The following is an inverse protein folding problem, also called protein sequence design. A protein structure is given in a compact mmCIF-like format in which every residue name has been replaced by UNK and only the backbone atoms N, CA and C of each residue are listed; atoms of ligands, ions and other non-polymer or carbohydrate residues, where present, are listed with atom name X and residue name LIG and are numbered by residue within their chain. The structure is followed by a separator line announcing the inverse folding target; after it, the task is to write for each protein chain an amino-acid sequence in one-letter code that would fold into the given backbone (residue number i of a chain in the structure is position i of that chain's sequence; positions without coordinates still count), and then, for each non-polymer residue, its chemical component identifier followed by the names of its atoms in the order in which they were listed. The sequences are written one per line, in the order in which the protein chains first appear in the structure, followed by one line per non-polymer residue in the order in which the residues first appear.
data_IF_289724866188
#
_entry.id   IF_289724866188
#
_cell.length_a   1.000
_cell.length_b   1.000
_cell.length_c   1.000
_cell.angle_alpha   90.00
_cell.angle_beta   90.00
_cell.angle_gamma   90.00
#
_symmetry.space_group_name_H-M   'P 1'
#
loop_
_entity.id
_entity.type
_entity.pdbx_description
1 polymer ?
#
# COMPACT_ATOMS: atom_id res chain seq x y z
N UNK A 1 -19.78 -11.26 -4.84
CA UNK A 1 -18.70 -10.33 -6.02
C UNK A 1 -17.26 -11.05 -6.00
N UNK A 2 -16.70 -10.71 -7.32
CA UNK A 2 -15.40 -11.58 -7.46
C UNK A 2 -14.46 -10.68 -8.19
N UNK A 3 -13.27 -10.42 -8.34
CA UNK A 3 -12.19 -10.02 -9.15
C UNK A 3 -11.17 -10.96 -9.74
N UNK A 4 -11.06 -10.22 -11.27
CA UNK A 4 -10.26 -11.46 -11.84
C UNK A 4 -8.53 -10.60 -11.75
N UNK A 5 -7.59 -11.17 -11.58
CA UNK A 5 -6.33 -10.79 -11.60
C UNK A 5 -5.27 -11.73 -12.08
N UNK A 6 -4.16 -11.21 -13.01
CA UNK A 6 -3.40 -12.25 -13.44
C UNK A 6 -2.16 -12.49 -12.49
N UNK A 7 -1.99 -13.74 -12.20
CA UNK A 7 -0.85 -14.01 -11.46
C UNK A 7 -0.26 -15.05 -11.77
N UNK A 8 1.62 -14.69 -11.73
CA UNK A 8 2.41 -16.30 -12.82
C UNK A 8 1.65 -16.38 -13.94
N UNK A 9 1.47 -15.91 -14.59
CA UNK A 9 0.71 -15.49 -16.21
C UNK A 9 -0.66 -16.37 -16.38
N UNK A 10 -1.34 -16.73 -15.19
CA UNK A 10 -2.67 -17.15 -15.38
C UNK A 10 -3.67 -16.17 -14.77
N UNK A 11 -5.44 -16.07 -15.49
CA UNK A 11 -6.33 -15.61 -14.80
C UNK A 11 -6.67 -16.33 -13.62
N UNK A 12 -6.62 -15.46 -12.57
CA UNK A 12 -7.55 -16.18 -11.26
C UNK A 12 -8.67 -15.49 -10.72
N UNK A 13 -9.16 -15.92 -10.19
CA UNK A 13 -10.78 -15.06 -9.25
C UNK A 13 -10.48 -15.18 -7.82
N UNK A 14 -10.47 -14.24 -7.21
CA UNK A 14 -10.93 -13.88 -6.13
C UNK A 14 -12.27 -13.31 -5.55
N UNK A 15 -12.76 -14.29 -4.74
CA UNK A 15 -13.90 -14.67 -4.03
C UNK A 15 -14.06 -12.64 -3.00
N UNK A 16 -14.62 -11.93 -3.38
CA UNK A 16 -14.73 -10.99 -2.05
C UNK A 16 -16.48 -11.50 -1.13
N UNK A 17 -15.64 -11.52 0.14
CA UNK A 17 -16.97 -11.64 1.05
C UNK A 17 -17.73 -10.22 1.09
N UNK A 18 -18.82 -9.56 0.99
CA UNK A 18 -19.24 -8.75 1.14
C UNK A 18 -19.41 -8.79 2.80
N UNK A 19 -18.72 -7.64 3.59
CA UNK A 19 -18.89 -7.18 4.87
C UNK A 19 -19.93 -6.11 4.72
N UNK A 20 -20.98 -6.64 5.20
CA UNK A 20 -22.26 -5.82 5.49
C UNK A 20 -21.94 -4.68 6.47
N UNK A 21 -21.15 -3.66 6.02
CA UNK A 21 -21.34 -2.32 7.30
C UNK A 21 -21.74 -1.52 6.52
N UNK A 22 -22.73 -1.10 6.70
CA UNK A 22 -23.71 0.00 5.70
C UNK A 22 -22.80 1.46 5.51
N UNK A 23 -22.31 1.25 4.32
CA UNK A 23 -22.27 2.65 3.40
C UNK A 23 -23.68 2.80 3.05
N UNK A 24 -24.43 4.79 3.40
CA UNK A 24 -25.49 5.20 2.85
C UNK A 24 -25.70 4.55 1.23
N UNK A 25 -26.25 3.63 0.64
CA UNK A 25 -26.88 3.47 -0.21
C UNK A 25 -28.50 3.53 -0.74
N UNK A 26 -28.97 4.44 -0.98
CA UNK A 26 -30.10 5.06 -1.03
C UNK A 26 -30.37 4.01 -2.07
N UNK A 27 -31.71 2.90 -1.99
CA UNK A 27 -32.56 2.08 -2.61
C UNK A 27 -33.17 3.42 -3.39
N UNK A 28 -32.49 3.10 -4.84
CA UNK A 28 -33.88 3.83 -6.07
C UNK A 28 -35.02 3.36 -5.98
N UNK A 29 -36.07 3.74 -5.78
CA UNK A 29 -37.62 3.79 -6.16
C UNK A 29 -38.22 3.10 -7.37
N UNK A 30 -38.91 2.60 -7.62
CA UNK A 30 -39.02 2.42 -9.43
C UNK A 30 -39.83 3.95 -9.23
N UNK A 31 -39.79 4.81 -10.39
CA UNK A 31 -40.19 5.80 -10.98
C UNK A 31 -39.59 7.35 -10.08
N UNK A 32 -38.40 7.25 -9.88
CA UNK A 32 -37.17 8.23 -9.49
C UNK A 32 -36.77 8.60 -10.67
N UNK A 33 -36.94 10.08 -11.54
CA UNK A 33 -36.24 10.22 -12.63
C UNK A 33 -35.12 10.97 -12.08
N UNK A 34 -33.87 10.36 -11.57
CA UNK A 34 -32.57 11.34 -11.12
C UNK A 34 -32.04 12.39 -12.64
N UNK A 35 -32.62 13.63 -12.38
CA UNK A 35 -31.62 14.22 -13.66
C UNK A 35 -30.06 14.33 -12.82
N UNK A 36 -29.45 13.46 -13.98
CA UNK A 36 -27.89 13.17 -13.86
C UNK A 36 -27.56 14.92 -14.08
N UNK A 37 -27.12 15.90 -13.71
CA UNK A 37 -26.15 16.71 -14.41
C UNK A 37 -25.26 16.57 -14.91
N UNK A 38 -25.21 16.26 -16.00
CA UNK A 38 -23.60 16.15 -16.43
C UNK A 38 -22.64 17.85 -16.53
N UNK A 39 -22.00 17.75 -15.16
CA UNK A 39 -20.92 18.81 -14.95
C UNK A 39 -20.22 17.71 -15.68
N UNK A 40 -19.26 18.39 -16.50
CA UNK A 40 -17.96 18.26 -17.46
C UNK A 40 -17.10 17.45 -16.57
N UNK A 41 -17.47 16.39 -16.01
CA UNK A 41 -15.53 15.79 -15.19
C UNK A 41 -14.68 16.48 -16.22
N UNK A 42 -13.87 17.13 -15.74
CA UNK A 42 -12.63 17.22 -15.82
C UNK A 42 -11.63 15.88 -15.37
N UNK A 43 -11.86 15.00 -15.99
CA UNK A 43 -11.44 13.78 -15.64
C UNK A 43 -9.55 14.21 -14.80
N UNK A 44 -9.08 14.05 -14.34
CA UNK A 44 -7.78 14.21 -13.29
C UNK A 44 -7.75 12.50 -13.98
N UNK A 45 -6.99 12.51 -14.87
CA UNK A 45 -6.57 10.47 -15.01
C UNK A 45 -6.42 9.70 -13.52
N UNK A 46 -7.59 8.95 -13.62
CA UNK A 46 -7.70 8.00 -12.25
C UNK A 46 -6.46 7.10 -12.78
N UNK A 47 -5.59 7.95 -11.28
CA UNK A 47 -4.37 7.05 -11.09
C UNK A 47 -4.37 5.73 -10.57
N UNK A 48 -4.76 4.48 -11.45
CA UNK A 48 -4.51 3.20 -11.34
C UNK A 48 -2.93 2.99 -10.46
N UNK A 49 -3.11 2.06 -9.39
CA UNK A 49 -1.72 2.11 -9.08
C UNK A 49 -0.84 1.25 -9.48
N UNK A 50 0.39 1.29 -9.84
CA UNK A 50 1.56 0.79 -10.82
C UNK A 50 1.78 -0.41 -9.92
N UNK A 51 1.44 -1.69 -10.23
CA UNK A 51 1.81 -2.64 -9.26
C UNK A 51 3.07 -3.59 -9.68
N UNK A 52 4.34 -3.63 -8.81
CA UNK A 52 4.68 -4.16 -9.10
C UNK A 52 4.93 -6.04 -9.09
N UNK A 53 5.64 -6.45 -10.05
CA UNK A 53 5.70 -8.23 -9.38
C UNK A 53 6.38 -8.39 -8.58
N UNK A 54 5.84 -9.39 -7.48
CA UNK A 54 5.93 -9.94 -6.18
C UNK A 54 7.82 -10.29 -6.32
N UNK A 55 8.44 -9.59 -5.14
CA UNK A 55 9.74 -9.90 -4.85
C UNK A 55 9.84 -10.77 -3.48
N UNK A 56 10.31 -12.31 -3.88
CA UNK A 56 10.28 -13.29 -2.42
C UNK A 56 11.09 -12.76 -1.82
N UNK A 57 11.17 -12.25 -0.31
CA UNK A 57 11.45 -12.13 0.58
C UNK A 57 11.96 -12.96 1.81
N UNK A 58 13.31 -13.04 2.18
CA UNK A 58 13.41 -14.36 3.46
C UNK A 58 13.21 -13.26 4.48
N UNK A 59 12.21 -13.71 4.84
CA UNK A 59 11.73 -12.33 5.88
C UNK A 59 12.31 -12.39 7.35
N UNK A 60 12.31 -13.24 7.74
CA UNK A 60 13.60 -13.35 9.05
C UNK A 60 14.61 -12.85 9.28
N UNK A 61 15.44 -13.45 8.13
CA UNK A 61 16.81 -13.02 8.00
C UNK A 61 16.72 -11.19 7.20
N UNK A 62 16.06 -11.07 6.38
CA UNK A 62 15.96 -9.81 5.84
C UNK A 62 15.99 -8.18 7.16
N UNK A 63 14.68 -8.81 8.22
CA UNK A 63 14.91 -7.94 9.62
C UNK A 63 15.81 -8.16 9.96
N UNK A 64 16.10 -9.14 10.21
CA UNK A 64 18.34 -9.16 10.94
C UNK A 64 18.97 -8.38 10.64
N UNK A 65 19.19 -8.48 8.99
CA UNK A 65 20.04 -7.58 8.76
C UNK A 65 19.59 -6.46 8.63
N UNK A 66 18.47 -5.93 7.89
CA UNK A 66 17.73 -4.36 8.29
C UNK A 66 18.05 -4.01 10.11
N UNK A 67 17.73 -4.95 10.90
CA UNK A 67 18.48 -4.14 12.50
C UNK A 67 19.58 -3.84 12.84
N UNK A 68 20.87 -4.42 11.91
CA UNK A 68 22.02 -4.75 12.13
C UNK A 68 23.16 -3.65 11.06
N UNK A 69 22.06 -3.38 9.99
CA UNK A 69 22.22 -1.71 9.10
C UNK A 69 22.49 -0.53 9.96
N UNK A 70 23.59 -0.09 10.25
CA UNK A 70 23.86 1.16 11.25
C UNK A 70 24.04 2.13 10.10
N UNK A 71 24.37 1.68 8.54
CA UNK A 71 24.82 3.09 7.86
C UNK A 71 23.08 3.14 7.30
N UNK A 72 22.52 2.49 7.39
CA UNK A 72 20.46 2.32 6.98
C UNK A 72 20.12 3.71 7.81
N UNK A 73 20.03 3.38 9.34
CA UNK A 73 19.56 4.31 10.22
C UNK A 73 20.89 5.86 10.36
N UNK A 74 21.61 5.65 9.93
CA UNK A 74 22.53 6.96 10.13
C UNK A 74 22.04 8.12 8.94
N UNK A 75 21.65 7.59 7.84
CA UNK A 75 21.55 8.04 6.69
C UNK A 75 19.56 8.30 6.49
N UNK A 76 19.22 7.22 6.69
CA UNK A 76 17.80 7.34 6.56
C UNK A 76 16.72 8.13 7.16
N UNK A 77 15.98 8.89 6.38
CA UNK A 77 15.35 9.72 7.31
C UNK A 77 13.82 9.48 6.96
N UNK A 78 12.98 9.66 8.10
CA UNK A 78 11.57 8.99 7.99
C UNK A 78 10.76 10.50 8.53
N UNK A 79 9.73 11.02 8.18
CA UNK A 79 9.32 12.00 8.23
C UNK A 79 7.60 11.95 7.83
N UNK A 80 6.77 12.52 8.78
CA UNK A 80 5.25 12.24 8.61
C UNK A 80 5.04 13.36 7.18
N UNK A 81 4.16 12.46 6.49
CA UNK A 81 3.36 13.16 5.17
C UNK A 81 2.03 13.60 5.66
N UNK A 82 1.63 14.84 5.57
CA UNK A 82 0.95 15.46 6.54
C UNK A 82 -0.45 16.25 5.07
N UNK A 83 -1.17 15.33 4.99
CA UNK A 83 -2.37 16.22 4.26
C UNK A 83 -3.86 16.59 4.98
N UNK A 84 -4.47 18.33 4.86
CA UNK A 84 -5.25 18.47 5.62
C UNK A 84 -4.97 18.67 6.95
N UNK A 85 -3.90 18.42 7.49
CA UNK A 85 -3.62 18.20 9.02
C UNK A 85 -3.48 16.94 9.40
N UNK A 86 -4.15 16.14 8.84
CA UNK A 86 -3.94 14.54 9.20
C UNK A 86 -2.45 13.72 8.11
N UNK A 87 -1.56 12.71 9.30
CA UNK A 87 -0.80 12.20 8.47
C UNK A 87 -1.61 10.90 7.77
N UNK A 88 -0.82 11.20 6.42
CA UNK A 88 -1.45 9.94 5.63
C UNK A 88 -0.64 9.10 4.92
N UNK A 89 0.80 9.16 5.73
CA UNK A 89 1.93 8.07 5.24
C UNK A 89 3.16 8.33 5.65
N UNK A 90 4.29 8.06 5.44
CA UNK A 90 5.99 8.54 5.90
C UNK A 90 6.79 8.96 4.78
N UNK A 91 6.98 9.68 4.58
CA UNK A 91 8.07 9.96 3.30
C UNK A 91 9.77 9.51 3.77
N UNK A 92 9.86 8.59 2.88
CA UNK A 92 11.38 8.17 2.77
C UNK A 92 11.98 9.60 2.14
N UNK A 93 13.21 9.71 2.73
CA UNK A 93 14.73 10.60 2.49
C UNK A 93 15.91 10.50 2.62
N UNK A 94 17.00 10.53 2.26
CA UNK A 94 18.06 10.36 1.99
C UNK A 94 18.04 8.47 1.91
N UNK A 95 17.49 7.88 1.13
CA UNK A 95 17.19 6.46 1.43
C UNK A 95 18.53 5.61 0.41
N UNK A 96 19.38 5.46 0.59
CA UNK A 96 21.10 4.55 0.30
C UNK A 96 20.62 3.49 -1.06
N UNK A 97 21.09 3.54 -1.81
CA UNK A 97 21.03 2.87 -3.11
C UNK A 97 21.69 1.51 -3.04
N UNK A 98 22.20 1.25 -1.83
CA UNK A 98 22.42 -0.33 -1.88
C UNK A 98 21.90 -0.88 -0.19
N UNK A 99 21.09 -0.04 -0.14
CA UNK A 99 20.40 -0.79 1.50
C UNK A 99 19.11 -1.67 0.81
N UNK A 100 18.78 -2.72 1.54
CA UNK A 100 17.94 -3.55 2.15
C UNK A 100 16.64 -3.06 1.38
N UNK A 101 15.75 -1.77 1.77
CA UNK A 101 14.65 -1.44 1.06
C UNK A 101 14.60 -0.20 -0.07
N UNK A 102 15.84 0.16 -0.91
CA UNK A 102 15.98 -0.26 -1.75
C UNK A 102 16.19 -1.52 -2.77
N UNK A 103 16.66 -2.11 -2.65
CA UNK A 103 17.28 -3.48 -2.95
C UNK A 103 15.18 -3.94 -3.46
N UNK A 104 14.53 -3.96 -2.43
CA UNK A 104 13.04 -4.29 -2.55
C UNK A 104 12.12 -3.54 -3.09
N UNK A 105 12.61 -2.59 -3.69
CA UNK A 105 11.80 -1.47 -4.74
C UNK A 105 11.30 -0.51 -4.51
N UNK A 106 11.60 -0.18 -2.90
CA UNK A 106 11.60 1.26 -1.95
C UNK A 106 12.44 2.20 -2.96
N UNK A 107 12.14 3.19 -3.23
CA UNK A 107 13.43 4.65 -4.05
C UNK A 107 13.13 6.09 -3.02
N UNK A 108 13.92 6.54 -3.17
CA UNK A 108 14.34 7.68 -2.75
C UNK A 108 12.91 8.49 -2.96
N UNK A 109 12.40 9.73 -2.19
CA UNK A 109 10.97 10.43 -1.98
C UNK A 109 10.29 9.41 -2.06
N UNK A 110 9.81 8.02 -1.66
CA UNK A 110 8.72 7.19 -1.62
C UNK A 110 8.14 7.87 -0.35
N UNK A 111 6.39 8.07 -0.70
CA UNK A 111 5.36 7.91 0.61
C UNK A 111 4.80 6.75 1.14
N UNK A 112 5.33 6.19 2.31
CA UNK A 112 4.61 4.96 2.60
C UNK A 112 3.21 4.72 3.03
N UNK A 113 2.08 4.67 2.26
CA UNK A 113 1.02 4.90 2.75
C UNK A 113 0.22 3.30 4.00
N UNK A 114 0.44 2.73 2.78
CA UNK A 114 -0.58 1.76 3.33
C UNK A 114 0.54 0.44 3.63
N UNK A 115 0.02 -0.32 4.22
CA UNK A 115 0.46 -2.00 4.29
C UNK A 115 -0.61 -2.17 4.49
N UNK A 116 -0.55 -3.74 3.59
CA UNK A 116 -1.80 -4.77 3.71
C UNK A 116 -3.27 -3.64 3.93
N UNK A 117 -3.23 -2.84 2.71
CA UNK A 117 -4.52 -1.82 2.52
C UNK A 117 -4.87 -1.10 4.16
N UNK A 118 -3.82 -1.40 4.76
CA UNK A 118 -4.29 -0.56 6.48
C UNK A 118 -2.89 1.25 6.36
N UNK A 119 -4.06 1.91 6.89
CA UNK A 119 -2.91 3.64 6.51
C UNK A 119 -2.18 3.11 7.86
N UNK A 120 -0.84 3.68 7.11
CA UNK A 120 0.17 4.02 8.22
C UNK A 120 0.15 5.36 8.69
N UNK A 121 -0.47 5.70 9.87
CA UNK A 121 -0.51 7.01 9.68
C UNK A 121 0.06 7.50 11.49
N UNK A 122 0.92 6.32 11.92
CA UNK A 122 1.51 6.82 13.21
C UNK A 122 2.57 5.34 12.99
N UNK A 123 4.11 5.54 13.62
CA UNK A 123 4.95 4.57 13.96
C UNK A 123 4.63 3.47 15.02
N UNK A 124 3.78 3.53 15.51
CA UNK A 124 2.72 2.46 16.33
C UNK A 124 2.08 1.47 15.65
N UNK A 125 1.27 2.36 14.57
CA UNK A 125 0.70 1.33 13.80
C UNK A 125 1.38 0.77 13.06
N UNK A 126 2.54 1.40 12.43
CA UNK A 126 3.40 0.56 11.86
C UNK A 126 4.25 -0.83 12.54
N UNK A 127 4.44 -0.51 13.96
CA UNK A 127 4.70 -1.32 14.95
C UNK A 127 3.84 -3.13 14.53
N UNK A 128 2.51 -2.51 14.97
CA UNK A 128 1.40 -3.48 15.45
C UNK A 128 1.20 -4.03 14.20
N UNK A 129 1.22 -3.24 12.50
CA UNK A 129 1.34 -4.49 11.60
C UNK A 129 2.55 -5.40 11.45
N UNK A 130 3.54 -4.64 11.55
CA UNK A 130 4.58 -5.56 11.87
C UNK A 130 4.72 -6.87 12.31
N UNK A 131 3.90 -6.71 13.68
CA UNK A 131 3.49 -7.98 14.65
C UNK A 131 2.34 -8.91 14.26
N UNK A 132 1.52 -8.15 13.56
CA UNK A 132 0.40 -8.98 13.20
C UNK A 132 1.14 -9.75 12.21
N UNK A 133 2.33 -9.83 10.91
CA UNK A 133 2.81 -10.25 9.72
C UNK A 133 3.89 -11.48 10.65
N UNK A 134 4.49 -11.17 11.72
CA UNK A 134 5.07 -12.37 12.28
C UNK A 134 4.42 -13.21 13.11
N UNK A 135 3.37 -12.78 13.86
CA UNK A 135 2.23 -13.98 14.67
C UNK A 135 1.35 -14.69 13.62
N UNK A 136 0.93 -14.04 12.21
CA UNK A 136 -0.22 -14.58 11.56
C UNK A 136 0.19 -15.65 10.62
N UNK A 137 2.24 -15.88 10.48
CA UNK A 137 3.09 -16.24 9.13
C UNK A 137 2.26 -15.74 7.68
N UNK A 138 2.34 -14.70 7.88
CA UNK A 138 1.71 -14.36 6.58
C UNK A 138 2.47 -13.85 5.47
N UNK A 139 2.23 -15.06 4.53
CA UNK A 139 2.29 -15.26 2.91
C UNK A 139 2.56 -14.09 2.07
N UNK A 140 2.42 -13.17 1.75
CA UNK A 140 2.45 -12.17 1.31
C UNK A 140 1.93 -10.39 1.84
N UNK A 141 2.87 -9.81 1.67
CA UNK A 141 2.63 -8.32 2.14
C UNK A 141 2.98 -7.11 0.82
N UNK A 142 1.29 -6.94 0.82
CA UNK A 142 1.41 -5.44 -0.21
C UNK A 142 2.02 -3.82 0.71
N UNK A 143 2.46 -3.42 0.25
CA UNK A 143 3.37 -1.70 0.42
C UNK A 143 3.00 -0.85 -0.40
N UNK A 144 1.84 0.02 -0.40
CA UNK A 144 1.15 1.22 -1.27
C UNK A 144 2.00 2.39 -0.94
N UNK A 145 3.22 3.15 -2.04
CA UNK A 145 3.51 4.07 -1.74
C UNK A 145 3.08 4.90 -3.03
N UNK A 146 3.12 6.68 -2.45
CA UNK A 146 3.15 7.35 -3.35
C UNK A 146 4.59 7.77 -4.01
N UNK A 147 4.58 7.49 -5.32
CA UNK A 147 6.04 7.80 -5.85
C UNK A 147 5.70 8.86 -6.94
N UNK A 148 6.82 9.83 -6.48
CA UNK A 148 6.36 11.05 -7.59
C UNK A 148 4.63 11.49 -7.42
N UNK A 149 4.17 11.33 -6.92
CA UNK A 149 2.75 11.76 -6.88
C UNK A 149 1.78 10.69 -7.50
N UNK A 150 2.14 9.22 -7.59
CA UNK A 150 1.21 8.61 -8.48
C UNK A 150 1.47 7.17 -7.44
N UNK A 151 0.77 6.37 -7.17
CA UNK A 151 0.31 5.13 -6.28
C UNK A 151 1.14 4.21 -6.74
N UNK A 152 2.25 3.27 -6.69
CA UNK A 152 2.97 2.07 -7.09
C UNK A 152 2.27 1.17 -5.32
N UNK A 153 2.33 0.43 -5.64
CA UNK A 153 1.98 -1.19 -5.18
C UNK A 153 3.77 -2.51 -5.14
N UNK A 154 4.43 -2.19 -4.06
CA UNK A 154 4.91 -3.57 -3.88
C UNK A 154 4.20 -4.73 -3.51
N UNK A 155 4.62 -6.03 -3.70
CA UNK A 155 4.45 -6.87 -3.29
C UNK A 155 5.56 -7.67 -2.76
N UNK A 156 5.28 -8.36 -1.64
CA UNK A 156 6.16 -9.02 -1.35
C UNK A 156 5.55 -10.33 -0.66
N UNK A 157 6.16 -11.83 -1.35
CA UNK A 157 6.11 -13.29 -0.84
C UNK A 157 7.04 -13.55 0.04
N UNK A 158 6.81 -13.69 1.46
CA UNK A 158 7.05 -14.00 2.32
C UNK A 158 7.56 -15.32 2.57
N UNK A 159 9.09 -15.45 2.91
CA UNK A 159 9.28 -17.22 2.65
C UNK A 159 10.25 -17.73 4.25
#
# INVERSE_FOLDING_TARGET
DFIVFLYNGKKEKMWIKKENKSGNFVKAVPGVKVKIEKKKVVNPELKTPDFKEPVVVDFYKTIEELKNDKNLFKNLNISPYIVDGKVEGFKLSKLPNNSIPFKFGLREGDIVRRINGTLINSISKGYVIYNQIVQNGTKIVTVEVLRNGRPVVLSYKLK
#
